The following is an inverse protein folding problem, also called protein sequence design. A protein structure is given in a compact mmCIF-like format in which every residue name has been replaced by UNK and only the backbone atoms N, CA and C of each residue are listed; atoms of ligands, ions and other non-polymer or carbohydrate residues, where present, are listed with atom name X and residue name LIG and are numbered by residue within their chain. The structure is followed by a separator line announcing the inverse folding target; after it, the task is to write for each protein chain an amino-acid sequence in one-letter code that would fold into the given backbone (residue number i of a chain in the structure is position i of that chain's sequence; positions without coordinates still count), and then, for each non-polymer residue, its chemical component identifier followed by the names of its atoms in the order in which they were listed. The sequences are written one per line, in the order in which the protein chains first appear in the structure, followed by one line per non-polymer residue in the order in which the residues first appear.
data_IF_531663960425
#
_entry.id   IF_531663960425
#
_cell.length_a   1.000
_cell.length_b   1.000
_cell.length_c   1.000
_cell.angle_alpha   90.00
_cell.angle_beta   90.00
_cell.angle_gamma   90.00
#
_symmetry.space_group_name_H-M   'P 1'
#
loop_
_entity.id
_entity.type
_entity.pdbx_description
1 polymer ?
#
# COMPACT_ATOMS: atom_id res chain seq x y z
N UNK A 1 -38.02 -14.10 -0.59
CA UNK A 1 -37.23 -14.04 -1.57
C UNK A 1 -36.74 -13.06 -1.97
N UNK A 2 -36.75 -11.61 -0.81
CA UNK A 2 -35.62 -10.03 -1.34
C UNK A 2 -34.53 -10.58 -0.85
N UNK A 3 -33.87 -11.70 -0.53
CA UNK A 3 -32.64 -11.55 -0.04
C UNK A 3 -31.61 -12.10 -1.41
N UNK A 4 -32.29 -13.14 -2.34
CA UNK A 4 -31.47 -14.10 -3.10
C UNK A 4 -31.21 -12.53 -4.47
N UNK A 5 -31.96 -11.74 -4.51
CA UNK A 5 -31.14 -10.63 -5.98
C UNK A 5 -29.91 -9.47 -5.12
N UNK A 6 -30.24 -9.38 -4.14
CA UNK A 6 -29.40 -8.75 -2.90
C UNK A 6 -27.96 -9.37 -3.06
N UNK A 7 -28.12 -11.09 -2.71
CA UNK A 7 -26.77 -11.68 -2.80
C UNK A 7 -26.27 -11.99 -4.07
N UNK A 8 -27.26 -11.78 -5.18
CA UNK A 8 -26.65 -12.13 -7.32
C UNK A 8 -26.10 -10.70 -7.37
N UNK A 9 -26.28 -9.46 -6.75
CA UNK A 9 -26.07 -8.16 -6.96
C UNK A 9 -24.62 -7.98 -6.61
N UNK A 10 -24.69 -8.31 -5.27
CA UNK A 10 -23.15 -8.63 -4.70
C UNK A 10 -21.87 -8.85 -5.00
N UNK A 11 -22.52 -10.41 -5.29
CA UNK A 11 -21.54 -11.20 -5.89
C UNK A 11 -20.84 -10.94 -7.37
N UNK A 12 -21.25 -10.39 -8.20
CA UNK A 12 -21.51 -9.62 -9.49
C UNK A 12 -20.46 -8.57 -9.15
N UNK A 13 -20.49 -7.21 -8.42
CA UNK A 13 -19.85 -5.98 -7.12
C UNK A 13 -18.32 -7.16 -7.57
N UNK A 14 -18.28 -7.85 -6.04
CA UNK A 14 -17.13 -8.81 -5.74
C UNK A 14 -16.30 -9.12 -7.15
N UNK A 15 -17.19 -10.00 -8.38
CA UNK A 15 -16.65 -10.59 -9.35
C UNK A 15 -15.68 -9.48 -10.61
N UNK A 16 -15.99 -8.20 -10.52
CA UNK A 16 -16.08 -7.05 -11.12
C UNK A 16 -14.45 -6.68 -10.57
N UNK A 17 -14.92 -5.77 -9.24
CA UNK A 17 -13.89 -5.64 -8.48
C UNK A 17 -12.66 -6.21 -8.92
N UNK A 18 -12.44 -7.81 -7.95
CA UNK A 18 -10.99 -8.68 -8.39
C UNK A 18 -10.98 -8.63 -9.27
N UNK A 19 -11.52 -8.83 -10.71
CA UNK A 19 -11.23 -8.36 -11.67
C UNK A 19 -10.49 -7.32 -12.64
N UNK A 20 -11.09 -6.25 -12.02
CA UNK A 20 -10.27 -4.88 -12.38
C UNK A 20 -8.91 -4.75 -11.73
N UNK A 21 -8.71 -5.04 -10.61
CA UNK A 21 -7.63 -5.13 -9.61
C UNK A 21 -6.58 -6.05 -10.48
N UNK A 22 -7.11 -7.20 -10.63
CA UNK A 22 -6.20 -8.07 -11.66
C UNK A 22 -5.65 -7.76 -12.95
N UNK A 23 -6.69 -6.72 -13.47
CA UNK A 23 -5.65 -6.41 -14.51
C UNK A 23 -5.31 -4.80 -14.06
N UNK A 24 -5.36 -3.78 -13.16
CA UNK A 24 -4.08 -3.13 -12.91
C UNK A 24 -3.10 -3.79 -12.68
N UNK A 25 -3.23 -4.90 -11.79
CA UNK A 25 -1.44 -5.36 -11.60
C UNK A 25 -0.83 -5.88 -12.93
N UNK A 26 -1.78 -6.36 -14.01
CA UNK A 26 -1.28 -7.24 -14.85
C UNK A 26 -0.14 -5.86 -15.77
N UNK A 27 -0.98 -4.52 -15.77
CA UNK A 27 -1.17 -3.66 -16.57
C UNK A 27 0.34 -2.76 -15.48
N UNK A 28 0.37 -2.87 -14.11
CA UNK A 28 1.71 -1.97 -13.49
C UNK A 28 2.96 -3.42 -13.62
N UNK A 29 2.24 -4.56 -14.10
CA UNK A 29 3.74 -5.43 -13.81
C UNK A 29 4.09 -5.73 -15.07
N UNK A 30 2.85 -5.40 -16.65
CA UNK A 30 3.79 -5.48 -17.72
C UNK A 30 3.80 -4.49 -18.60
N UNK A 31 3.11 -3.12 -17.89
CA UNK A 31 2.35 -2.31 -18.99
C UNK A 31 3.44 -1.28 -18.97
N UNK A 32 4.11 -1.19 -19.95
CA UNK A 32 5.30 0.20 -20.25
C UNK A 32 4.70 1.62 -19.87
N UNK A 33 3.50 2.00 -19.78
CA UNK A 33 2.89 3.10 -19.81
C UNK A 33 3.18 3.38 -18.27
N UNK A 34 3.32 2.67 -16.99
CA UNK A 34 3.51 3.50 -15.76
C UNK A 34 4.96 3.29 -15.60
N UNK A 35 5.41 4.53 -16.04
CA UNK A 35 6.90 4.64 -15.70
C UNK A 35 7.67 5.41 -14.38
N UNK A 36 6.41 5.63 -13.75
CA UNK A 36 6.25 6.70 -12.51
C UNK A 36 6.02 5.35 -11.43
N UNK A 37 7.92 5.06 -11.07
CA UNK A 37 7.99 4.15 -9.77
C UNK A 37 6.66 3.85 -8.79
N UNK A 38 6.30 5.30 -8.24
CA UNK A 38 6.14 5.38 -7.04
C UNK A 38 4.25 5.20 -7.15
N UNK A 39 4.11 5.54 -8.47
CA UNK A 39 2.45 5.28 -8.89
C UNK A 39 2.24 3.82 -8.81
N UNK A 40 3.00 3.28 -9.95
CA UNK A 40 3.28 1.60 -10.05
C UNK A 40 3.40 1.01 -9.15
N UNK A 41 4.33 1.19 -8.00
CA UNK A 41 3.71 0.66 -6.75
C UNK A 41 2.83 0.55 -5.74
N UNK A 42 2.49 1.78 -5.44
CA UNK A 42 1.11 2.41 -5.56
C UNK A 42 -0.10 1.59 -5.61
N UNK A 43 0.24 1.47 -7.03
CA UNK A 43 -1.46 0.73 -7.92
C UNK A 43 -1.05 -0.74 -7.60
N UNK A 44 -0.22 -0.86 -7.41
CA UNK A 44 0.43 -2.64 -7.40
C UNK A 44 0.04 -3.25 -6.00
N UNK A 45 0.11 -2.34 -5.20
CA UNK A 45 0.08 -2.63 -3.67
C UNK A 45 -1.72 -2.47 -3.30
N UNK A 46 -2.10 -1.19 -3.48
CA UNK A 46 -3.51 -1.12 -3.37
C UNK A 46 -4.42 -1.90 -3.92
N UNK A 47 -4.05 -2.78 -5.41
CA UNK A 47 -4.97 -3.31 -5.86
C UNK A 47 -4.44 -4.91 -5.54
N UNK A 48 -3.55 -5.53 -4.77
CA UNK A 48 -3.47 -6.43 -4.34
C UNK A 48 -4.36 -6.48 -2.82
N UNK A 49 -4.56 -5.37 -2.20
CA UNK A 49 -4.86 -5.25 -0.81
C UNK A 49 -6.56 -5.23 -1.24
N UNK A 50 -6.98 -4.47 -2.33
CA UNK A 50 -8.78 -4.57 -2.64
C UNK A 50 -9.14 -6.08 -3.09
N UNK A 51 -8.34 -6.74 -3.51
CA UNK A 51 -8.65 -7.91 -4.08
C UNK A 51 -8.11 -8.94 -2.27
N UNK A 52 -7.74 -8.73 -1.58
CA UNK A 52 -7.92 -9.47 -0.27
C UNK A 52 -9.10 -9.06 0.66
N UNK A 53 -9.16 -7.84 0.31
CA UNK A 53 -10.03 -6.90 1.04
C UNK A 53 -11.68 -7.56 0.53
N UNK A 54 -11.70 -8.05 -0.76
CA UNK A 54 -13.16 -8.53 -1.38
C UNK A 54 -13.34 -9.73 -1.47
N UNK A 55 -11.71 -10.99 -0.91
CA UNK A 55 -11.80 -12.06 -0.56
C UNK A 55 -12.61 -12.01 0.48
N UNK A 56 -11.99 -11.49 1.53
CA UNK A 56 -12.19 -11.42 3.09
C UNK A 56 -13.58 -11.55 3.29
N UNK A 57 -13.92 -10.10 2.89
CA UNK A 57 -15.75 -9.68 2.72
C UNK A 57 -16.43 -10.92 2.38
N UNK A 58 -16.28 -11.19 0.81
CA UNK A 58 -17.07 -12.32 0.63
C UNK A 58 -17.37 -13.44 1.18
N UNK A 59 -16.06 -13.88 2.09
CA UNK A 59 -15.95 -15.20 3.03
C UNK A 59 -16.43 -14.88 4.22
N UNK A 60 -16.29 -13.54 4.97
CA UNK A 60 -16.57 -13.60 6.24
C UNK A 60 -17.69 -12.52 6.82
N UNK A 61 -18.68 -12.11 5.66
CA UNK A 61 -19.53 -10.80 5.70
C UNK A 61 -19.74 -10.12 7.28
N UNK A 62 -20.10 -10.90 8.12
CA UNK A 62 -20.66 -11.07 9.08
C UNK A 62 -19.27 -10.41 10.24
N UNK A 63 -18.22 -11.19 10.33
CA UNK A 63 -17.22 -10.41 10.65
C UNK A 63 -16.18 -9.55 10.13
N UNK A 64 -16.42 -8.23 9.19
CA UNK A 64 -16.06 -7.60 8.39
C UNK A 64 -15.60 -6.57 9.17
N UNK A 65 -14.94 -5.24 9.19
CA UNK A 65 -14.89 -4.42 10.00
C UNK A 65 -15.90 -3.14 9.58
N UNK A 66 -16.70 -3.52 8.43
CA UNK A 66 -17.76 -2.72 7.90
C UNK A 66 -19.44 -3.24 7.36
N UNK A 67 -19.68 -4.10 8.77
CA UNK A 67 -20.79 -4.90 8.52
C UNK A 67 -21.39 -3.70 8.50
N UNK A 68 -22.66 -3.97 7.19
CA UNK A 68 -23.92 -2.99 7.02
C UNK A 68 -24.11 -1.63 6.40
N UNK A 69 -22.65 -1.71 5.77
CA UNK A 69 -22.43 -0.02 4.90
C UNK A 69 -22.72 0.41 3.85
N UNK A 70 -23.09 -0.61 3.06
CA UNK A 70 -24.33 -0.71 2.04
C UNK A 70 -25.90 -0.49 2.79
N UNK A 71 -26.26 -0.88 3.64
CA UNK A 71 -27.42 -0.88 4.62
C UNK A 71 -27.81 0.06 5.23
N UNK A 72 -27.17 0.93 5.63
CA UNK A 72 -27.01 2.59 6.61
C UNK A 72 -26.23 3.47 5.87
N UNK A 73 -26.89 4.35 5.94
CA UNK A 73 -27.31 5.47 5.33
C UNK A 73 -26.42 6.97 5.85
N UNK A 74 -25.88 6.41 7.51
CA UNK A 74 -24.88 6.94 8.16
C UNK A 74 -23.53 6.72 8.47
N UNK A 75 -22.90 6.69 7.09
CA UNK A 75 -21.96 5.91 7.42
C UNK A 75 -20.08 6.78 7.62
N UNK A 76 -20.60 8.42 8.19
CA UNK A 76 -19.43 8.64 8.43
C UNK A 76 -18.12 8.41 9.26
N UNK A 77 -18.90 7.49 10.49
CA UNK A 77 -17.57 6.85 11.41
C UNK A 77 -16.92 6.02 10.40
N UNK A 78 -17.53 5.14 9.76
CA UNK A 78 -17.29 4.06 8.51
C UNK A 78 -15.93 4.64 7.59
N UNK A 79 -16.39 5.51 7.02
CA UNK A 79 -15.61 6.72 5.88
C UNK A 79 -14.09 7.01 6.58
N UNK A 80 -14.25 7.14 7.52
CA UNK A 80 -12.87 7.60 8.62
C UNK A 80 -12.29 6.69 8.83
N UNK A 81 -13.00 5.45 9.26
CA UNK A 81 -12.17 4.06 9.26
C UNK A 81 -11.34 3.62 8.14
N UNK A 82 -11.92 3.43 7.06
CA UNK A 82 -11.57 3.39 5.54
C UNK A 82 -10.54 4.34 4.99
N UNK A 83 -10.67 5.86 5.33
CA UNK A 83 -9.51 6.32 5.19
C UNK A 83 -8.36 6.00 5.88
N UNK A 84 -9.01 6.05 7.23
CA UNK A 84 -7.22 5.43 8.27
C UNK A 84 -6.56 4.57 7.51
N UNK A 85 -7.28 3.30 6.90
CA UNK A 85 -6.50 1.98 6.62
C UNK A 85 -5.83 1.87 5.14
N UNK A 86 -6.79 2.79 4.38
CA UNK A 86 -6.26 3.45 3.03
C UNK A 86 -4.51 4.17 3.73
N UNK A 87 -4.51 5.22 4.20
CA UNK A 87 -3.82 5.91 4.45
C UNK A 87 -2.92 5.30 5.14
N UNK A 88 -2.73 4.03 6.28
CA UNK A 88 -2.24 3.24 6.69
C UNK A 88 -0.97 2.69 5.80
N UNK A 89 -1.91 1.59 4.62
CA UNK A 89 -1.62 0.84 3.39
C UNK A 89 -0.60 1.69 2.79
N UNK A 90 -0.72 2.60 2.26
CA UNK A 90 0.06 3.93 1.66
C UNK A 90 1.13 4.45 2.21
N UNK A 91 1.14 4.73 3.36
CA UNK A 91 2.53 5.00 4.11
C UNK A 91 3.38 3.20 4.36
N UNK A 92 2.94 2.46 4.41
CA UNK A 92 3.66 1.08 4.90
C UNK A 92 4.19 0.81 3.28
N UNK A 93 3.59 0.80 2.00
CA UNK A 93 3.81 0.77 0.87
C UNK A 93 5.40 1.95 0.04
N UNK A 94 4.82 3.47 0.41
CA UNK A 94 5.57 4.40 0.51
C UNK A 94 6.84 4.04 0.86
N UNK A 95 6.78 3.48 2.55
CA UNK A 95 8.54 3.37 3.06
C UNK A 95 9.60 2.70 2.33
N UNK A 96 8.77 1.63 1.67
CA UNK A 96 9.68 0.80 0.57
C UNK A 96 10.20 1.49 -0.55
N UNK A 97 9.16 1.92 -1.30
CA UNK A 97 9.10 2.88 -2.71
C UNK A 97 10.51 3.65 -2.04
N UNK A 98 10.32 4.84 -1.40
CA UNK A 98 11.42 5.70 -1.17
C UNK A 98 12.83 4.93 -1.14
N UNK A 99 12.91 3.97 -0.08
CA UNK A 99 14.33 2.86 -0.40
C UNK A 99 14.46 2.38 -1.24
N UNK A 100 13.67 2.25 -2.36
CA UNK A 100 13.50 1.54 -3.94
C UNK A 100 14.30 2.77 -4.71
N UNK A 101 13.45 4.16 -4.63
CA UNK A 101 14.33 5.33 -5.90
C UNK A 101 15.61 5.48 -4.91
N UNK A 102 16.10 5.52 -4.18
CA UNK A 102 17.43 6.11 -4.11
C UNK A 102 18.37 5.36 -4.59
N UNK A 103 18.04 3.48 -4.31
CA UNK A 103 18.80 2.65 -4.88
C UNK A 103 18.80 2.38 -5.91
N UNK A 104 18.08 2.42 -7.14
CA UNK A 104 18.41 3.34 -8.52
C UNK A 104 18.85 4.32 -8.78
N UNK A 105 18.36 5.44 -8.55
CA UNK A 105 19.09 6.28 -8.39
C UNK A 105 20.22 6.30 -8.28
N UNK A 106 21.30 6.03 -7.71
CA UNK A 106 22.56 5.38 -7.34
C UNK A 106 23.19 4.85 -8.07
N UNK A 107 21.93 3.10 -8.28
CA UNK A 107 22.37 2.23 -9.26
C UNK A 107 21.39 2.16 -10.54
N UNK A 108 21.16 3.21 -11.73
CA UNK A 108 20.20 2.90 -12.70
C UNK A 108 20.26 1.64 -13.47
N UNK A 109 21.11 0.77 -12.85
CA UNK A 109 21.16 -0.56 -14.07
C UNK A 109 20.14 -1.61 -13.46
N UNK A 110 19.43 -1.37 -12.21
CA UNK A 110 18.79 -1.94 -11.78
C UNK A 110 16.98 -1.65 -12.02
N UNK A 111 16.87 -0.56 -12.85
CA UNK A 111 15.75 -0.24 -13.18
C UNK A 111 14.96 -1.28 -14.01
N UNK A 112 15.44 -1.98 -15.26
CA UNK A 112 15.40 -2.83 -15.85
C UNK A 112 14.88 -4.13 -15.23
N UNK A 113 16.11 -4.40 -14.36
CA UNK A 113 16.54 -6.04 -13.48
C UNK A 113 15.12 -6.36 -12.91
N UNK A 114 14.58 -7.81 -13.41
CA UNK A 114 13.92 -8.35 -13.13
C UNK A 114 13.82 -9.01 -12.16
N UNK A 115 14.63 -9.72 -11.54
CA UNK A 115 14.82 -10.26 -10.39
C UNK A 115 14.85 -9.14 -9.16
N UNK A 116 15.41 -8.03 -9.18
CA UNK A 116 15.33 -6.52 -8.37
C UNK A 116 13.89 -6.26 -8.44
N UNK A 117 13.41 -6.13 -9.28
CA UNK A 117 11.76 -5.61 -9.33
C UNK A 117 10.70 -6.61 -8.31
N UNK A 118 11.04 -7.88 -8.69
CA UNK A 118 10.50 -9.19 -8.02
C UNK A 118 10.87 -9.14 -6.68
N UNK A 119 11.91 -8.41 -6.29
CA UNK A 119 12.48 -8.78 -4.38
C UNK A 119 11.65 -7.48 -3.95
N UNK A 120 11.34 -6.50 -4.85
CA UNK A 120 10.31 -4.97 -4.22
C UNK A 120 9.05 -5.80 -4.53
N UNK A 121 8.34 -6.02 -5.56
CA UNK A 121 7.11 -6.93 -5.34
C UNK A 121 7.21 -8.11 -4.18
N UNK A 122 7.93 -8.63 -3.49
CA UNK A 122 7.72 -9.66 -2.70
C UNK A 122 7.57 -8.74 -1.54
N UNK A 123 8.52 -7.37 -1.64
CA UNK A 123 8.68 -6.85 0.21
C UNK A 123 7.32 -6.13 0.16
N UNK A 124 6.87 -4.91 -0.92
CA UNK A 124 6.57 -4.17 -1.14
C UNK A 124 4.57 -5.18 -0.80
N UNK A 125 4.61 -5.70 -1.56
CA UNK A 125 2.79 -6.51 -1.90
C UNK A 125 2.87 -8.20 -1.04
N UNK A 126 3.67 -8.15 -0.59
CA UNK A 126 4.27 -9.54 0.23
C UNK A 126 4.47 -9.43 1.67
N UNK A 127 5.38 -8.75 1.59
CA UNK A 127 5.93 -8.69 3.62
C UNK A 127 4.86 -7.69 4.11
N UNK A 128 4.85 -6.34 3.63
CA UNK A 128 4.09 -5.34 4.17
C UNK A 128 2.88 -5.52 4.28
N UNK A 129 2.02 -6.49 3.27
CA UNK A 129 0.77 -7.22 3.27
C UNK A 129 0.19 -7.88 4.56
N UNK A 130 1.44 -9.15 4.48
CA UNK A 130 1.53 -10.17 5.35
C UNK A 130 1.21 -9.44 6.89
N UNK A 131 2.34 -8.52 7.22
CA UNK A 131 2.23 -7.81 8.64
C UNK A 131 0.34 -6.57 8.93
N UNK A 132 0.09 -6.84 7.60
CA UNK A 132 -0.92 -6.07 8.49
C UNK A 132 -1.91 -7.29 8.00
N UNK A 133 -2.03 -8.22 7.27
CA UNK A 133 -2.67 -9.14 7.71
C UNK A 133 -3.09 -9.78 8.75
N UNK A 134 -1.77 -10.32 9.44
CA UNK A 134 -1.42 -10.78 10.48
C UNK A 134 -2.03 -10.13 11.58
N UNK A 135 -1.54 -8.47 11.33
CA UNK A 135 -2.26 -7.63 12.50
C UNK A 135 -3.36 -7.75 12.55
N UNK A 136 -4.66 -7.88 11.38
CA UNK A 136 -5.90 -7.93 11.82
C UNK A 136 -6.33 -9.52 11.71
N UNK A 137 -5.44 -10.65 11.39
CA UNK A 137 -6.13 -11.96 12.00
C UNK A 137 -5.56 -12.07 13.07
N UNK A 138 -4.58 -11.44 14.04
CA UNK A 138 -3.99 -11.65 15.68
C UNK A 138 -5.20 -10.69 16.10
N UNK A 139 -6.02 -9.39 15.57
CA UNK A 139 -6.99 -8.70 16.54
C UNK A 139 -8.29 -9.59 16.56
N UNK A 140 -8.70 -10.24 15.24
CA UNK A 140 -9.77 -11.06 15.41
C UNK A 140 -9.56 -12.51 16.10
N UNK A 141 -8.42 -13.31 16.37
CA UNK A 141 -7.88 -14.28 17.50
C UNK A 141 -7.98 -14.13 18.57
N UNK A 142 -6.80 -12.95 18.71
CA UNK A 142 -7.00 -12.14 20.28
C UNK A 142 -7.98 -11.12 21.13
N UNK A 143 -9.14 -10.51 19.75
CA UNK A 143 -9.99 -9.88 20.60
C UNK A 143 -11.33 -10.44 21.11
N UNK A 144 -11.30 -11.67 21.00
CA UNK A 144 -12.43 -12.22 21.29
C UNK A 144 -12.01 -13.28 22.61
N UNK A 145 -10.52 -13.46 22.45
CA UNK A 145 -9.89 -14.04 24.14
C UNK A 145 -9.68 -12.85 24.92
N UNK A 146 -10.45 -12.49 26.07
CA UNK A 146 -10.57 -11.53 26.62
C UNK A 146 -8.54 -10.93 26.93
N UNK A 147 -8.85 -10.10 26.22
CA UNK A 147 -6.70 -9.57 25.93
C UNK A 147 -6.20 -9.13 27.00
N UNK A 148 -5.35 -9.99 27.94
CA UNK A 148 -5.18 -10.43 28.91
C UNK A 148 -3.96 -8.78 29.14
N UNK A 149 -3.87 -8.38 30.05
CA UNK A 149 -3.25 -7.17 30.36
C UNK A 149 -1.99 -6.80 29.87
N UNK A 150 -1.39 -7.58 29.48
CA UNK A 150 -0.16 -7.24 29.02
C UNK A 150 0.40 -6.82 27.83
N UNK A 151 -0.69 -6.56 27.26
CA UNK A 151 -0.61 -5.93 25.53
C UNK A 151 -0.99 -4.41 25.55
N UNK A 152 -0.17 -3.34 25.45
CA UNK A 152 -0.33 -2.06 25.47
C UNK A 152 -1.29 -1.27 24.81
N UNK A 153 -1.10 -1.98 23.50
CA UNK A 153 -1.98 -1.38 22.13
C UNK A 153 -2.74 -2.57 21.36
N UNK A 154 -3.78 -2.49 20.78
CA UNK A 154 -4.36 -3.18 19.75
C UNK A 154 -3.46 -3.55 18.55
N UNK A 155 -3.09 -5.13 18.08
CA UNK A 155 -1.67 -4.80 17.31
C UNK A 155 -2.41 -4.50 15.78
N UNK A 156 -3.67 -3.99 15.22
CA UNK A 156 -3.31 -2.90 14.04
C UNK A 156 -2.74 -1.73 14.92
N UNK A 157 -3.57 -1.13 15.76
CA UNK A 157 -3.31 0.01 15.97
C UNK A 157 -2.09 -0.01 16.29
N UNK A 158 -1.07 -1.07 16.86
CA UNK A 158 0.59 -0.35 16.93
C UNK A 158 1.17 -0.57 15.84
N UNK A 159 1.08 -1.46 14.99
CA UNK A 159 1.40 -1.79 13.60
C UNK A 159 1.20 -0.32 12.46
N UNK A 160 -0.15 0.27 12.89
CA UNK A 160 -0.25 1.98 12.10
C UNK A 160 0.70 2.77 12.81
N UNK A 161 0.89 3.32 14.07
CA UNK A 161 1.67 3.84 15.10
C UNK A 161 3.19 3.43 14.38
N UNK A 162 3.50 2.56 14.78
CA UNK A 162 5.20 2.61 14.06
C UNK A 162 5.11 2.84 12.70
N UNK A 163 4.46 1.98 11.24
CA UNK A 163 4.07 2.48 10.03
C UNK A 163 4.52 4.27 9.69
N UNK A 164 3.50 5.06 10.48
CA UNK A 164 3.21 6.56 11.24
C UNK A 164 4.79 7.19 11.26
N UNK A 165 5.37 6.37 12.04
CA UNK A 165 6.58 7.26 13.10
C UNK A 165 7.34 6.71 11.75
N UNK A 166 7.98 5.52 10.94
CA UNK A 166 8.73 5.04 10.35
C UNK A 166 8.25 6.47 8.99
N UNK A 167 7.24 6.35 8.49
CA UNK A 167 7.10 7.37 7.66
C UNK A 167 7.65 8.81 7.68
N UNK A 168 7.07 9.58 8.81
CA UNK A 168 7.43 10.72 9.10
C UNK A 168 8.99 10.76 9.20
N UNK A 169 10.14 9.78 10.06
CA UNK A 169 11.11 10.13 9.91
C UNK A 169 11.79 10.04 8.56
N UNK A 170 11.00 8.99 7.73
CA UNK A 170 11.86 8.68 6.48
C UNK A 170 11.67 9.67 5.09
N UNK A 171 11.03 10.81 5.49
CA UNK A 171 10.82 11.93 4.68
C UNK A 171 11.39 12.64 4.68
N UNK A 172 12.29 13.23 5.62
CA UNK A 172 13.58 14.21 6.08
C UNK A 172 14.83 13.67 5.52
N UNK A 173 14.85 12.24 6.06
CA UNK A 173 15.85 11.61 6.07
C UNK A 173 16.05 11.37 4.22
N UNK A 174 15.10 10.97 3.24
CA UNK A 174 15.07 11.12 2.25
C UNK A 174 15.21 12.08 1.29
N UNK A 175 14.39 13.05 2.37
CA UNK A 175 14.96 14.85 1.34
C UNK A 175 16.74 14.99 1.74
N UNK A 176 17.24 14.37 2.81
CA UNK A 176 18.43 14.60 3.15
C UNK A 176 18.66 14.28 1.80
N UNK A 177 19.11 12.87 1.78
CA UNK A 177 19.73 11.95 0.53
C UNK A 177 19.69 12.63 -0.81
N UNK A 178 18.62 12.59 -1.21
CA UNK A 178 17.73 13.50 -2.63
C UNK A 178 18.45 15.08 -2.84
N UNK A 179 18.60 15.11 -1.71
CA UNK A 179 19.72 16.67 -1.56
C UNK A 179 21.49 16.44 -2.23
N UNK A 180 21.83 15.35 -1.06
CA UNK A 180 23.25 14.68 -1.01
C UNK A 180 23.52 14.26 -2.91
N UNK A 181 22.20 13.61 -3.20
CA UNK A 181 22.14 12.78 -4.56
C UNK A 181 22.28 13.38 -5.99
N UNK A 182 21.65 14.71 -5.53
CA UNK A 182 21.33 15.74 -6.80
C UNK A 182 22.88 16.31 -7.22
N UNK A 183 23.24 17.14 -5.36
CA UNK A 183 24.33 17.89 -5.46
C UNK A 183 25.91 16.62 -6.27
N UNK A 184 25.97 15.44 -5.73
CA UNK A 184 26.92 14.29 -6.38
C UNK A 184 26.76 14.28 -7.41
N UNK A 185 25.86 13.96 -8.27
CA UNK A 185 25.58 13.91 -9.96
C UNK A 185 25.67 15.09 -10.38
N UNK A 186 25.34 16.50 -9.85
CA UNK A 186 25.84 17.33 -11.00
C UNK A 186 27.61 17.75 -10.74
N UNK A 187 28.17 17.51 -9.58
CA UNK A 187 29.41 17.44 -9.45
C UNK A 187 30.65 16.42 -9.97
N UNK A 188 30.13 15.50 -10.00
CA UNK A 188 30.34 14.08 -10.39
C UNK A 188 30.42 13.86 -12.01
N UNK A 189 29.44 14.91 -12.66
CA UNK A 189 28.74 14.80 -14.26
C UNK A 189 28.02 13.48 -14.74
N UNK A 190 27.66 12.59 -13.78
CA UNK A 190 27.40 11.78 -13.98
C UNK A 190 26.40 11.94 -14.93
N UNK A 191 26.40 11.50 -15.82
CA UNK A 191 25.19 11.21 -16.84
C UNK A 191 23.82 10.26 -16.51
N UNK A 192 23.01 10.81 -15.35
CA UNK A 192 21.82 10.35 -15.30
C UNK A 192 21.11 10.90 -16.41
N UNK A 193 19.52 10.38 -16.43
CA UNK A 193 18.62 9.96 -17.39
C UNK A 193 18.33 11.17 -16.92
N UNK A 194 17.17 12.39 -17.71
CA UNK A 194 16.66 13.52 -16.45
C UNK A 194 15.30 13.09 -15.84
N UNK A 195 15.26 11.88 -16.23
CA UNK A 195 13.96 10.73 -15.91
C UNK A 195 14.68 10.33 -14.72
N UNK A 196 15.50 10.01 -14.16
CA UNK A 196 15.94 9.19 -13.14
C UNK A 196 15.87 10.33 -11.49
N UNK A 197 16.15 11.66 -12.09
CA UNK A 197 16.22 12.92 -11.52
C UNK A 197 14.35 13.80 -11.27
N UNK A 198 13.67 13.30 -11.71
CA UNK A 198 11.97 13.45 -11.86
C UNK A 198 11.80 12.34 -11.06
N UNK A 199 11.81 11.15 -11.35
CA UNK A 199 11.62 10.15 -10.27
C UNK A 199 11.90 10.21 -8.75
N UNK A 200 13.20 10.87 -8.72
CA UNK A 200 13.60 10.84 -6.98
C UNK A 200 13.05 12.34 -6.46
N UNK A 201 12.77 12.98 -7.65
CA UNK A 201 11.69 14.48 -6.61
C UNK A 201 9.98 13.69 -6.57
N UNK A 202 10.21 13.74 -8.02
CA UNK A 202 8.40 13.20 -8.38
C UNK A 202 8.55 11.98 -6.73
N UNK A 203 8.61 11.38 -6.36
CA UNK A 203 8.49 10.21 -5.55
C UNK A 203 8.43 10.95 -4.39
N UNK A 204 9.40 11.78 -3.67
CA UNK A 204 8.98 13.16 -2.63
C UNK A 204 7.71 13.53 -2.46
N UNK A 205 7.24 14.14 -3.84
CA UNK A 205 6.53 15.12 -3.87
C UNK A 205 4.96 13.68 -3.35
N UNK A 206 5.13 12.98 -4.41
CA UNK A 206 4.09 11.76 -4.41
C UNK A 206 3.89 11.54 -2.70
N UNK A 207 4.71 10.85 -2.22
CA UNK A 207 4.66 10.82 -0.86
C UNK A 207 4.34 11.75 0.19
N UNK A 208 4.61 13.21 -0.34
CA UNK A 208 4.04 14.27 -0.03
C UNK A 208 2.23 14.49 0.47
N UNK A 209 2.28 14.10 -0.85
CA UNK A 209 1.00 13.96 -1.17
C UNK A 209 -0.06 12.93 -0.52
N UNK A 210 -0.77 13.32 1.06
CA UNK A 210 -1.75 12.65 1.85
C UNK A 210 -3.10 12.43 1.16
N UNK A 211 -3.08 11.18 0.81
CA UNK A 211 -4.88 10.70 0.45
C UNK A 211 -4.90 10.48 1.62
#
# INVERSE_FOLDING_TARGET
EVNQEILTGQAVVYGLAVGFNLVLIVMSIIGKRMTWRAVRWHVLNSSVWNIVFTVFYASYGERTPWKGYIQNADCSITVKKIFRINKNKYNSGMVFVFIETLIVFFIPTLDNNFIFSMLWLVLICGFSNACILFCFLARIIWSDAVVDETWWYDPITFYQIVIMCLFIILIPVYLIIAIVASIISCICKIKHRVHHHLELWGTLIYGLVVF
#
